data_IF_454623171857
#
_entry.id   IF_454623171857
#
_cell.length_a   1.000
_cell.length_b   1.000
_cell.length_c   1.000
_cell.angle_alpha   90.00
_cell.angle_beta   90.00
_cell.angle_gamma   90.00
#
_symmetry.space_group_name_H-M   'P 1'
#
loop_
_entity.id
_entity.type
_entity.pdbx_description
1 polymer ?
#
# COMPACT_ATOMS: atom_id res chain seq x y z
N UNK A 1 66.50 -17.19 -35.61
CA UNK A 1 65.54 -16.66 -36.96
C UNK A 1 64.03 -17.06 -37.24
N UNK A 2 63.26 -15.86 -37.31
CA UNK A 2 63.16 -14.02 -37.71
C UNK A 2 62.86 -13.47 -36.71
N UNK A 3 63.09 -12.55 -35.52
CA UNK A 3 63.54 -10.95 -35.63
C UNK A 3 62.93 -10.22 -36.83
N UNK A 4 62.14 -9.09 -36.02
CA UNK A 4 61.90 -7.49 -36.50
C UNK A 4 61.59 -7.33 -35.17
N UNK A 5 62.66 -6.22 -34.54
CA UNK A 5 62.99 -4.88 -34.18
C UNK A 5 61.82 -3.71 -35.15
N UNK A 6 61.45 -2.66 -34.67
CA UNK A 6 62.09 -1.57 -33.87
C UNK A 6 61.23 -0.50 -33.14
N UNK A 7 61.04 0.71 -32.53
CA UNK A 7 61.86 0.61 -30.90
C UNK A 7 60.88 1.64 -30.40
N UNK A 8 61.48 2.09 -28.98
CA UNK A 8 61.52 3.10 -28.47
C UNK A 8 60.44 4.25 -28.15
N UNK A 9 60.20 5.19 -26.93
CA UNK A 9 60.97 5.77 -25.95
C UNK A 9 60.66 6.33 -25.04
N UNK A 10 61.29 6.08 -23.51
CA UNK A 10 60.89 6.71 -22.26
C UNK A 10 61.43 8.09 -22.31
N UNK A 11 60.49 9.28 -21.56
CA UNK A 11 61.03 10.17 -21.31
C UNK A 11 60.68 10.24 -19.96
N UNK A 12 61.34 10.09 -18.81
CA UNK A 12 61.53 10.75 -17.65
C UNK A 12 62.16 12.03 -17.74
N UNK A 13 61.06 12.99 -16.90
CA UNK A 13 61.46 14.46 -17.17
C UNK A 13 61.49 14.82 -14.94
N UNK A 14 62.66 14.82 -14.36
CA UNK A 14 62.69 15.23 -13.27
C UNK A 14 62.91 16.71 -13.59
N UNK A 15 62.23 17.90 -12.62
CA UNK A 15 62.80 19.48 -12.99
C UNK A 15 62.23 19.28 -11.32
N UNK A 16 63.07 19.80 -10.11
CA UNK A 16 64.04 20.72 -9.85
C UNK A 16 63.17 21.27 -8.98
N UNK A 17 63.65 21.66 -7.29
CA UNK A 17 63.45 21.89 -6.70
C UNK A 17 64.04 23.49 -6.65
N UNK A 18 62.89 24.91 -6.68
CA UNK A 18 63.58 25.94 -6.52
C UNK A 18 62.51 26.89 -5.53
N UNK A 19 62.76 27.35 -4.53
CA UNK A 19 62.74 27.56 -3.44
C UNK A 19 62.04 28.60 -3.79
N UNK A 20 60.60 29.38 -2.79
CA UNK A 20 59.98 31.00 -2.69
C UNK A 20 59.31 31.14 -1.70
N UNK A 21 59.31 32.01 -0.44
CA UNK A 21 58.49 31.54 0.46
C UNK A 21 57.07 32.69 0.02
N UNK A 22 55.79 31.89 1.14
CA UNK A 22 54.21 33.29 0.94
C UNK A 22 53.61 32.54 -0.22
N UNK A 23 52.54 32.03 -0.15
CA UNK A 23 51.35 31.75 -0.01
C UNK A 23 50.44 30.69 0.24
N UNK A 24 50.14 29.96 1.31
CA UNK A 24 49.14 29.27 1.96
C UNK A 24 48.07 29.44 1.44
N UNK A 25 47.71 30.76 0.50
CA UNK A 25 46.22 30.88 -0.47
C UNK A 25 46.08 29.94 -1.53
N UNK A 26 47.13 29.62 -2.30
CA UNK A 26 47.05 28.32 -3.16
C UNK A 26 46.08 27.08 -2.83
N UNK A 27 46.30 26.28 -1.87
CA UNK A 27 46.25 25.40 -1.15
C UNK A 27 44.36 24.96 -0.34
N UNK A 28 44.43 26.61 0.08
CA UNK A 28 43.24 26.93 0.44
C UNK A 28 41.77 26.89 -0.58
N UNK A 29 42.78 28.05 -1.88
CA UNK A 29 41.64 27.52 -2.82
C UNK A 29 41.28 27.10 -3.61
N UNK A 30 42.10 25.56 -3.84
CA UNK A 30 41.74 24.36 -4.41
C UNK A 30 41.07 23.62 -3.57
N UNK A 31 41.13 23.74 -1.95
CA UNK A 31 40.41 22.97 -0.80
C UNK A 31 38.93 23.95 -1.06
N UNK A 32 38.84 25.06 -1.23
CA UNK A 32 37.71 25.75 -0.87
C UNK A 32 36.96 25.68 -2.29
N UNK A 33 37.33 25.70 -3.23
CA UNK A 33 37.14 25.34 -4.63
C UNK A 33 36.39 23.70 -4.95
N UNK A 34 37.50 22.88 -4.58
CA UNK A 34 36.93 21.51 -4.52
C UNK A 34 36.12 21.20 -3.36
N UNK A 35 35.39 21.80 -2.27
CA UNK A 35 34.92 21.91 -1.19
C UNK A 35 33.31 22.90 -1.79
N UNK A 36 33.55 23.32 -2.52
CA UNK A 36 32.81 23.90 -2.76
C UNK A 36 32.25 23.73 -4.30
N UNK A 37 32.72 22.51 -5.22
CA UNK A 37 32.04 21.97 -6.03
C UNK A 37 31.84 20.88 -5.40
N UNK A 38 32.74 19.71 -4.74
CA UNK A 38 31.79 19.11 -3.86
C UNK A 38 30.80 19.51 -3.31
N UNK A 39 30.49 20.73 -2.78
CA UNK A 39 29.25 21.15 -2.53
C UNK A 39 27.89 21.91 -2.90
N UNK A 40 28.92 21.84 -4.29
CA UNK A 40 28.02 21.85 -5.84
C UNK A 40 27.65 20.81 -6.08
N UNK A 41 28.38 19.93 -6.15
CA UNK A 41 27.63 18.61 -6.46
C UNK A 41 26.81 17.43 -5.88
N UNK A 42 26.82 17.53 -4.69
CA UNK A 42 26.25 17.47 -3.16
C UNK A 42 25.09 17.93 -2.89
N UNK A 43 24.51 18.86 -3.02
CA UNK A 43 23.12 19.91 -3.11
C UNK A 43 21.91 19.63 -3.60
N UNK A 44 20.92 18.91 -3.41
CA UNK A 44 19.65 19.33 -3.99
C UNK A 44 19.19 20.38 -4.33
N UNK A 45 18.72 20.29 -5.24
CA UNK A 45 18.17 21.51 -6.14
C UNK A 45 16.93 22.28 -5.26
N UNK A 46 17.43 23.72 -5.10
CA UNK A 46 16.63 24.66 -3.96
C UNK A 46 15.21 24.27 -3.56
N UNK A 47 14.95 24.47 -5.38
CA UNK A 47 13.77 24.35 -5.21
C UNK A 47 13.14 22.97 -5.16
N UNK A 48 11.75 22.45 -4.40
CA UNK A 48 11.43 21.21 -3.40
C UNK A 48 10.78 20.34 -4.78
N UNK A 49 10.03 20.90 -5.88
CA UNK A 49 9.90 19.96 -7.30
C UNK A 49 10.69 19.32 -7.67
N UNK A 50 12.02 20.63 -8.36
CA UNK A 50 13.21 20.19 -8.95
C UNK A 50 13.35 19.11 -7.95
N UNK A 51 13.86 18.94 -6.87
CA UNK A 51 14.63 17.93 -5.92
C UNK A 51 14.03 16.81 -5.75
N UNK A 52 12.53 16.76 -5.75
CA UNK A 52 11.95 15.67 -5.87
C UNK A 52 11.33 14.90 -7.32
N UNK A 53 11.89 15.68 -8.61
CA UNK A 53 11.74 15.23 -9.86
C UNK A 53 12.87 14.48 -9.46
N UNK A 54 14.31 15.55 -9.27
CA UNK A 54 15.76 14.54 -9.31
C UNK A 54 15.72 12.95 -8.25
N UNK A 55 14.99 13.32 -7.17
CA UNK A 55 14.52 11.97 -6.58
C UNK A 55 13.77 10.88 -7.19
N UNK A 56 12.86 11.26 -8.09
CA UNK A 56 12.01 10.29 -8.91
C UNK A 56 13.03 9.56 -9.99
N UNK A 57 13.90 10.28 -10.15
CA UNK A 57 14.98 10.11 -11.41
C UNK A 57 15.60 9.19 -11.01
N UNK A 58 16.72 9.73 -9.30
CA UNK A 58 17.64 9.02 -9.16
C UNK A 58 17.28 7.53 -8.73
N UNK A 59 15.71 7.15 -7.94
CA UNK A 59 15.08 6.48 -7.24
C UNK A 59 14.76 5.33 -8.51
N UNK A 60 14.76 5.24 -9.51
CA UNK A 60 14.01 4.71 -9.87
C UNK A 60 15.20 3.75 -10.90
N UNK A 61 16.30 4.76 -10.88
CA UNK A 61 17.77 3.87 -11.66
C UNK A 61 18.37 3.22 -10.48
N UNK A 62 17.98 3.11 -9.31
CA UNK A 62 18.33 2.53 -8.25
C UNK A 62 17.62 0.60 -7.93
N UNK A 63 16.36 0.50 -8.51
CA UNK A 63 16.09 -0.53 -8.94
C UNK A 63 15.41 -1.18 -7.82
N UNK A 64 16.30 -1.20 -6.55
CA UNK A 64 15.90 -1.87 -5.12
C UNK A 64 16.41 -1.29 -3.51
N UNK A 65 16.23 -1.90 -2.83
CA UNK A 65 16.57 -1.49 -1.40
C UNK A 65 16.41 -2.17 -0.76
N UNK A 66 17.42 -2.27 0.83
CA UNK A 66 16.59 -2.52 1.75
C UNK A 66 15.61 -1.80 2.45
N UNK A 67 14.61 -2.33 2.85
CA UNK A 67 13.59 -1.25 3.88
C UNK A 67 12.98 -1.53 4.69
N UNK A 68 12.62 -1.12 6.02
CA UNK A 68 12.04 -1.36 6.61
C UNK A 68 10.90 -0.38 7.13
N UNK A 69 9.40 -0.66 7.43
CA UNK A 69 8.53 -0.17 7.53
C UNK A 69 7.54 -0.69 8.64
N UNK A 70 7.66 0.68 9.24
CA UNK A 70 6.70 0.47 10.75
C UNK A 70 4.96 1.13 10.29
N UNK A 71 3.99 0.32 10.44
CA UNK A 71 2.63 0.99 9.69
C UNK A 71 1.84 0.75 11.23
N UNK A 72 1.37 1.69 11.60
CA UNK A 72 0.20 1.88 12.89
C UNK A 72 -1.10 2.08 12.23
N UNK A 73 -1.94 1.42 12.58
CA UNK A 73 -3.07 0.76 11.93
C UNK A 73 -4.21 1.43 13.31
N UNK A 74 -5.53 2.36 12.96
CA UNK A 74 -6.07 2.11 13.50
C UNK A 74 -6.61 1.23 14.58
N UNK A 75 -6.87 1.64 15.62
CA UNK A 75 -7.64 0.44 16.67
C UNK A 75 -6.70 -1.04 17.13
N UNK A 76 -5.42 -0.91 15.97
CA UNK A 76 -4.36 -2.23 16.23
C UNK A 76 -3.45 -1.94 17.55
N UNK A 77 -3.66 -2.87 18.30
CA UNK A 77 -2.95 -3.11 20.17
C UNK A 77 -1.40 -2.97 19.29
N UNK A 78 -0.76 -3.28 18.34
CA UNK A 78 0.88 -3.44 17.95
C UNK A 78 0.83 -2.68 16.38
N UNK A 79 2.22 -2.21 16.44
CA UNK A 79 2.37 -1.48 15.12
C UNK A 79 2.29 -2.92 14.04
N UNK A 80 2.55 -2.61 12.90
CA UNK A 80 3.23 -3.75 12.05
C UNK A 80 4.20 -3.16 11.52
N UNK A 81 5.24 -4.60 11.46
CA UNK A 81 6.75 -4.09 11.13
C UNK A 81 7.11 -4.66 10.26
N UNK A 82 7.68 -4.63 8.96
CA UNK A 82 7.62 -5.43 7.55
C UNK A 82 9.42 -4.79 7.52
N UNK A 83 10.09 -5.81 7.61
CA UNK A 83 12.05 -5.95 7.38
C UNK A 83 12.02 -6.99 5.56
N UNK A 84 12.83 -6.18 5.31
CA UNK A 84 13.33 -6.87 4.20
C UNK A 84 14.30 -6.27 3.10
N UNK A 85 14.36 -6.49 2.09
CA UNK A 85 14.72 -6.02 0.22
C UNK A 85 13.19 -5.89 -0.51
N UNK A 86 13.43 -5.01 -0.99
CA UNK A 86 12.64 -4.60 -2.38
C UNK A 86 13.02 -3.95 -3.72
N UNK A 87 12.50 -4.35 -4.64
CA UNK A 87 12.70 -4.25 -5.72
C UNK A 87 11.50 -4.07 -6.59
N UNK A 88 11.77 -3.06 -7.74
CA UNK A 88 10.61 -2.31 -8.08
C UNK A 88 11.08 -1.76 -9.99
N UNK A 89 11.96 -3.11 -10.67
CA UNK A 89 12.42 -2.92 -11.59
C UNK A 89 11.84 -3.55 -12.66
N UNK A 90 10.96 -4.74 -12.78
CA UNK A 90 10.00 -5.45 -13.29
C UNK A 90 8.91 -5.68 -11.98
N UNK A 91 8.03 -4.75 -12.03
CA UNK A 91 7.20 -4.70 -10.98
C UNK A 91 7.85 -5.13 -9.86
N UNK A 92 6.96 -5.00 -8.77
CA UNK A 92 7.16 -4.68 -7.29
C UNK A 92 7.09 -6.24 -6.69
N UNK A 93 8.57 -6.08 -5.97
CA UNK A 93 8.92 -7.43 -5.43
C UNK A 93 9.31 -7.49 -4.48
N UNK A 94 9.31 -8.10 -3.00
CA UNK A 94 9.76 -7.70 -1.87
C UNK A 94 10.03 -9.52 -1.24
N UNK A 95 11.33 -9.40 -0.27
CA UNK A 95 11.45 -10.45 0.33
C UNK A 95 11.61 -10.15 1.66
N UNK A 96 11.29 -10.87 2.93
CA UNK A 96 11.46 -10.32 4.17
C UNK A 96 10.36 -11.21 5.15
N UNK A 97 10.50 -10.52 6.69
CA UNK A 97 10.00 -10.74 7.67
C UNK A 97 8.83 -9.64 7.68
N UNK A 98 7.45 -10.07 8.30
CA UNK A 98 6.28 -9.23 9.29
C UNK A 98 6.29 -9.56 10.41
N UNK A 99 6.45 -8.40 11.67
CA UNK A 99 5.99 -8.47 12.49
C UNK A 99 5.09 -7.85 13.27
N UNK A 100 4.20 -8.24 14.09
CA UNK A 100 3.15 -7.18 14.74
C UNK A 100 1.86 -7.16 13.62
N UNK A 101 1.79 -7.64 12.73
CA UNK A 101 0.47 -7.25 12.10
C UNK A 101 -0.46 -8.17 12.53
N UNK A 102 -1.89 -7.54 12.55
CA UNK A 102 -3.42 -7.87 13.30
C UNK A 102 -3.57 -9.64 12.80
N UNK A 103 -3.85 -10.39 13.43
CA UNK A 103 -4.14 -12.00 13.12
C UNK A 103 -2.94 -12.73 13.24
N UNK A 104 -1.88 -12.10 13.00
CA UNK A 104 -0.38 -12.46 13.48
C UNK A 104 -0.43 -14.29 14.30
N UNK A 105 -0.47 -13.43 15.35
CA UNK A 105 -0.85 -14.84 16.14
C UNK A 105 -1.51 -16.16 15.77
N UNK A 106 -2.58 -15.96 15.09
CA UNK A 106 -3.11 -17.14 14.64
C UNK A 106 -2.35 -17.69 13.15
N UNK A 107 -1.47 -16.93 12.68
CA UNK A 107 -0.40 -17.70 11.77
C UNK A 107 0.84 -18.41 12.08
N UNK A 108 1.51 -17.81 12.80
CA UNK A 108 3.01 -17.33 13.72
C UNK A 108 2.95 -17.67 15.37
N UNK A 109 3.38 -18.69 15.55
CA UNK A 109 3.96 -19.12 16.57
C UNK A 109 5.09 -18.28 17.60
N UNK A 110 5.87 -17.87 16.81
CA UNK A 110 6.50 -16.89 17.06
C UNK A 110 6.72 -14.84 17.17
N UNK A 111 5.71 -14.93 16.33
CA UNK A 111 5.47 -13.41 16.05
C UNK A 111 5.95 -12.85 14.92
N UNK A 112 6.93 -13.84 14.13
CA UNK A 112 7.16 -13.39 13.01
C UNK A 112 6.87 -14.03 11.96
N UNK A 113 6.89 -13.77 10.20
CA UNK A 113 6.42 -14.41 9.30
C UNK A 113 7.33 -14.12 8.47
N UNK A 114 7.92 -14.88 7.37
CA UNK A 114 8.51 -14.97 6.14
C UNK A 114 7.35 -14.67 5.44
N UNK A 115 7.81 -13.41 4.65
CA UNK A 115 6.57 -13.30 3.47
C UNK A 115 7.19 -12.65 2.39
N UNK A 116 6.83 -13.06 0.98
CA UNK A 116 7.11 -12.62 -0.16
C UNK A 116 6.09 -12.01 -1.19
N UNK A 117 6.60 -10.86 -1.48
CA UNK A 117 5.37 -10.45 -2.59
C UNK A 117 6.07 -10.50 -4.03
N UNK A 118 5.54 -11.31 -4.96
CA UNK A 118 5.64 -11.08 -6.50
C UNK A 118 4.55 -11.22 -7.06
N UNK A 119 4.80 -10.75 -8.10
CA UNK A 119 3.46 -11.20 -9.53
C UNK A 119 1.93 -10.67 -8.49
N UNK A 120 2.04 -9.75 -7.93
CA UNK A 120 0.97 -9.14 -7.47
C UNK A 120 0.36 -10.10 -6.84
N UNK A 121 0.62 -10.71 -5.84
CA UNK A 121 0.79 -12.12 -4.73
C UNK A 121 1.54 -11.64 -3.75
N UNK A 122 1.11 -12.10 -2.57
CA UNK A 122 1.84 -11.91 -1.12
C UNK A 122 1.69 -13.31 -0.75
N UNK A 123 2.76 -13.99 -0.20
CA UNK A 123 3.08 -15.62 0.25
C UNK A 123 3.49 -15.08 1.98
N UNK A 124 2.32 -15.86 2.25
CA UNK A 124 3.13 -15.21 4.14
C UNK A 124 2.91 -17.13 4.61
N UNK A 125 4.25 -17.53 5.48
CA UNK A 125 4.65 -18.51 6.13
C UNK A 125 3.99 -18.58 7.47
N UNK A 126 3.27 -19.93 7.32
CA UNK A 126 2.27 -20.06 8.58
C UNK A 126 3.14 -21.43 9.13
N UNK A 127 3.72 -20.86 10.37
CA UNK A 127 3.93 -21.87 11.38
C UNK A 127 3.13 -22.55 12.52
N UNK A 128 1.65 -21.65 12.86
CA UNK A 128 1.27 -21.69 13.38
C UNK A 128 0.33 -23.23 13.81
N UNK A 129 0.32 -24.54 14.73
CA UNK A 129 0.03 -25.88 14.20
C UNK A 129 -1.78 -25.88 14.09
N UNK A 130 -2.24 -24.96 14.70
CA UNK A 130 -4.05 -24.50 14.21
C UNK A 130 -3.84 -24.63 12.80
N UNK A 131 -3.54 -23.01 12.30
CA UNK A 131 -3.37 -22.90 10.89
C UNK A 131 -2.70 -23.89 10.19
N UNK A 132 -1.88 -24.54 10.36
CA UNK A 132 -1.32 -25.54 9.43
C UNK A 132 -2.36 -26.93 9.02
N UNK A 133 -3.24 -26.92 10.50
CA UNK A 133 -4.66 -27.84 10.32
C UNK A 133 -5.59 -27.55 9.26
N UNK A 134 -5.64 -25.98 9.52
CA UNK A 134 -6.57 -25.45 8.52
C UNK A 134 -6.20 -25.09 6.82
N UNK A 135 -5.33 -25.05 6.59
CA UNK A 135 -4.52 -25.42 5.56
C UNK A 135 -4.42 -26.71 4.90
N UNK A 136 -4.45 -27.37 5.62
CA UNK A 136 -4.04 -28.95 4.85
C UNK A 136 -3.01 -29.60 4.91
N UNK A 137 -2.22 -28.65 5.92
CA UNK A 137 -0.85 -29.12 6.73
C UNK A 137 0.39 -28.32 5.42
N UNK A 138 0.00 -27.03 4.50
CA UNK A 138 0.35 -26.27 3.89
C UNK A 138 1.21 -24.94 4.76
N UNK A 139 2.18 -25.18 4.43
CA UNK A 139 3.56 -24.04 5.02
C UNK A 139 3.23 -22.61 4.32
N UNK A 140 2.64 -22.94 3.73
CA UNK A 140 2.74 -20.84 2.68
C UNK A 140 1.16 -20.57 2.91
N UNK A 141 0.67 -19.45 2.78
CA UNK A 141 -0.39 -19.01 2.55
C UNK A 141 -0.25 -18.28 0.98
N UNK A 142 -1.15 -17.94 0.44
CA UNK A 142 -1.09 -17.24 -0.96
C UNK A 142 -2.50 -16.34 -1.15
N UNK A 143 -2.30 -15.05 -0.96
CA UNK A 143 -3.14 -13.96 -0.84
C UNK A 143 -3.04 -13.05 -2.41
N UNK A 144 -3.65 -13.31 -3.30
CA UNK A 144 -3.72 -12.65 -5.01
C UNK A 144 -4.43 -11.17 -4.80
N UNK A 145 -3.85 -10.06 -5.12
CA UNK A 145 -4.50 -8.80 -4.59
C UNK A 145 -6.22 -8.47 -5.76
N UNK A 146 -5.72 -9.15 -6.41
CA UNK A 146 -6.74 -8.94 -8.01
C UNK A 146 -7.68 -10.18 -7.93
N UNK A 147 -7.58 -11.07 -7.27
CA UNK A 147 -8.68 -12.40 -6.86
C UNK A 147 -9.23 -11.38 -5.35
N UNK A 148 -8.71 -11.00 -5.00
CA UNK A 148 -9.40 -10.58 -3.80
C UNK A 148 -10.57 -9.36 -3.69
N UNK A 149 -9.84 -8.41 -4.64
CA UNK A 149 -10.52 -7.42 -4.83
C UNK A 149 -12.05 -7.88 -5.77
N UNK A 150 -11.45 -8.79 -6.40
CA UNK A 150 -12.90 -9.07 -7.30
C UNK A 150 -14.34 -9.93 -6.24
N UNK A 151 -13.75 -10.66 -5.22
CA UNK A 151 -14.24 -10.80 -4.74
C UNK A 151 -14.99 -9.57 -3.04
N UNK A 152 -14.84 -8.68 -3.68
CA UNK A 152 -15.38 -7.49 -2.66
C UNK A 152 -16.45 -7.40 -2.32
N UNK A 153 -17.34 -8.58 -2.72
CA UNK A 153 -18.73 -8.73 -2.40
C UNK A 153 -19.02 -9.81 -1.03
N UNK A 154 -17.71 -10.73 -1.26
CA UNK A 154 -18.07 -11.50 -0.16
C UNK A 154 -17.45 -10.53 1.69
N UNK A 155 -18.27 -10.60 2.75
CA UNK A 155 -18.18 -10.07 3.57
C UNK A 155 -16.40 -10.11 3.97
N UNK A 156 -16.28 -11.19 4.74
CA UNK A 156 -14.65 -11.59 4.60
C UNK A 156 -13.53 -11.17 3.49
N UNK A 157 -13.84 -11.29 2.44
CA UNK A 157 -12.99 -10.87 1.51
C UNK A 157 -12.99 -9.32 1.39
N UNK A 158 -13.97 -8.78 1.63
CA UNK A 158 -14.30 -7.04 1.76
C UNK A 158 -13.21 -6.74 2.76
N UNK A 159 -13.11 -7.39 3.94
CA UNK A 159 -12.06 -6.52 5.09
C UNK A 159 -10.57 -7.10 4.90
N UNK A 160 -10.51 -8.15 4.06
CA UNK A 160 -8.96 -8.27 3.81
C UNK A 160 -8.41 -7.75 2.35
N UNK A 161 -9.27 -7.48 1.51
CA UNK A 161 -8.96 -6.30 0.53
C UNK A 161 -9.25 -5.35 0.24
N UNK A 162 -9.99 -4.24 1.09
CA UNK A 162 -10.05 -2.87 1.60
C UNK A 162 -8.57 -2.39 2.29
N UNK A 163 -8.08 -3.17 3.27
CA UNK A 163 -6.92 -2.47 3.89
C UNK A 163 -5.92 -2.94 2.96
N UNK A 164 -5.58 -4.04 2.30
CA UNK A 164 -4.77 -4.37 1.41
C UNK A 164 -4.02 -3.78 0.33
N UNK A 165 -5.61 -3.24 -0.43
CA UNK A 165 -4.89 -1.80 -1.22
C UNK A 165 -4.60 -1.52 -1.43
N UNK A 166 -4.68 -0.34 -0.16
CA UNK A 166 -3.86 0.92 -0.25
C UNK A 166 -2.69 0.81 1.02
N UNK A 167 -2.47 -0.44 1.73
CA UNK A 167 -0.70 -0.78 1.98
C UNK A 167 0.11 -1.05 0.66
N UNK A 168 -0.56 -1.64 -0.27
CA UNK A 168 0.20 -2.06 -1.56
C UNK A 168 0.58 -0.84 -1.88
N UNK A 169 -0.32 0.27 -2.48
CA UNK A 169 -0.41 1.46 -2.88
C UNK A 169 0.58 1.87 -2.18
N UNK A 170 0.77 2.29 -0.66
CA UNK A 170 2.00 2.69 0.18
C UNK A 170 3.09 1.87 0.18
N UNK A 171 3.59 0.79 -0.47
CA UNK A 171 4.58 0.10 -0.27
C UNK A 171 5.70 0.59 -1.15
N UNK A 172 5.20 1.12 -2.26
CA UNK A 172 6.14 1.09 -3.36
C UNK A 172 6.53 3.05 -3.44
N UNK A 173 8.39 3.04 -3.21
CA UNK A 173 8.80 4.50 -2.80
C UNK A 173 8.48 5.33 -4.07
N UNK A 174 8.53 4.63 -4.94
CA UNK A 174 8.65 5.03 -6.86
C UNK A 174 7.24 5.71 -7.07
N UNK A 175 5.98 5.22 -5.91
CA UNK A 175 4.79 6.19 -6.21
C UNK A 175 4.66 7.13 -5.45
N UNK A 176 4.98 6.89 -4.07
CA UNK A 176 5.12 8.24 -3.06
C UNK A 176 5.82 9.63 -3.65
N UNK A 177 7.10 9.23 -4.26
CA UNK A 177 8.09 10.56 -4.68
C UNK A 177 7.49 11.09 -6.27
N UNK A 178 6.52 10.68 -7.11
CA UNK A 178 5.74 10.51 -7.96
C UNK A 178 5.04 10.93 -7.60
N UNK A 179 3.71 10.60 -7.01
CA UNK A 179 2.45 11.53 -6.30
C UNK A 179 2.82 12.58 -6.48
N UNK A 180 4.21 13.36 -5.17
CA UNK A 180 4.72 14.42 -4.79
C UNK A 180 5.11 15.48 -5.98
N UNK A 181 5.91 14.97 -6.66
CA UNK A 181 5.87 15.92 -7.95
C UNK A 181 4.56 16.37 -8.12
N UNK A 182 3.85 15.72 -8.75
CA UNK A 182 2.35 16.53 -8.59
C UNK A 182 1.59 17.38 -7.66
N UNK A 183 2.68 17.75 -6.37
CA UNK A 183 1.62 18.45 -5.60
C UNK A 183 2.42 20.15 -5.25
N UNK A 184 1.57 20.77 -5.72
CA UNK A 184 2.36 22.56 -5.40
C UNK A 184 2.61 22.66 -4.49
N UNK A 185 2.05 22.08 -3.03
CA UNK A 185 2.70 22.88 -2.32
C UNK A 185 3.49 22.37 -1.27
N UNK A 186 4.21 21.63 -2.37
CA UNK A 186 5.60 20.38 -1.45
C UNK A 186 6.48 21.37 -1.47
N UNK A 187 6.97 21.80 0.09
CA UNK A 187 8.20 22.35 0.55
C UNK A 187 9.20 21.99 0.71
N UNK A 188 10.61 22.21 1.07
CA UNK A 188 11.48 22.69 1.69
C UNK A 188 11.16 22.77 3.16
N UNK A 189 11.39 21.66 4.31
CA UNK A 189 11.16 21.91 5.63
C UNK A 189 12.89 22.58 6.55
N UNK A 190 13.88 21.90 6.11
CA UNK A 190 14.71 21.94 6.02
C UNK A 190 15.71 20.84 6.41
N UNK A 191 16.98 21.15 6.53
CA UNK A 191 18.36 19.82 6.71
C UNK A 191 18.35 19.17 8.32
N UNK A 192 18.38 17.88 7.97
CA UNK A 192 18.34 17.30 9.02
C UNK A 192 19.25 15.96 9.21
N UNK A 193 19.73 15.83 10.43
CA UNK A 193 20.61 14.41 10.10
C UNK A 193 19.82 13.35 10.45
N UNK A 194 19.84 12.33 9.93
CA UNK A 194 19.02 11.12 10.23
C UNK A 194 20.37 9.93 10.18
N UNK A 195 20.30 8.76 11.00
CA UNK A 195 21.24 7.92 11.18
C UNK A 195 22.65 8.39 11.26
N UNK A 196 23.40 9.46 11.05
CA UNK A 196 23.88 9.81 11.01
C UNK A 196 24.54 10.38 9.47
N UNK A 197 23.48 10.46 8.86
CA UNK A 197 23.75 10.96 7.51
C UNK A 197 22.93 12.43 7.34
N UNK A 198 23.43 13.51 6.23
CA UNK A 198 22.91 14.50 6.10
C UNK A 198 21.68 14.32 4.83
N UNK A 199 20.15 15.17 5.35
CA UNK A 199 19.09 14.23 4.33
C UNK A 199 18.61 16.28 4.30
N UNK A 200 17.82 15.97 3.40
CA UNK A 200 16.75 17.35 3.31
C UNK A 200 15.87 17.01 3.14
N UNK A 201 14.87 17.45 4.84
CA UNK A 201 13.08 16.69 4.65
C UNK A 201 12.54 17.97 3.98
N UNK A 202 11.78 17.19 2.84
CA UNK A 202 10.38 17.56 2.17
C UNK A 202 8.71 17.59 2.81
N UNK A 203 7.70 18.37 2.58
CA UNK A 203 6.65 17.91 3.36
C UNK A 203 5.66 17.93 2.44
N UNK A 204 4.37 17.78 2.26
CA UNK A 204 3.59 17.99 1.00
C UNK A 204 2.20 17.30 1.77
N UNK A 205 1.12 17.39 0.73
CA UNK A 205 -0.39 16.93 1.00
C UNK A 205 -0.72 16.21 -0.48
N UNK A 206 -0.77 14.78 -0.31
CA UNK A 206 -1.39 14.31 -1.87
C UNK A 206 -3.07 14.26 -1.10
N UNK A 207 -3.51 14.52 -2.29
CA UNK A 207 -5.38 14.59 -2.34
C UNK A 207 -5.17 12.98 -3.05
N UNK A 208 -6.75 12.00 -2.74
CA UNK A 208 -6.73 10.94 -3.30
C UNK A 208 -6.60 10.64 -4.88
N UNK A 209 -7.02 12.18 -5.87
CA UNK A 209 -7.08 12.19 -6.63
C UNK A 209 -5.73 11.96 -7.45
N UNK A 210 -4.25 12.93 -7.06
CA UNK A 210 -3.33 12.87 -6.84
C UNK A 210 -2.53 11.33 -6.21
N UNK A 211 -2.72 10.93 -5.62
CA UNK A 211 -2.66 9.05 -5.31
C UNK A 211 -2.45 8.39 -6.70
N UNK A 212 -4.02 8.68 -6.45
CA UNK A 212 -4.10 7.46 -7.98
C UNK A 212 -3.74 7.68 -9.40
N UNK A 213 -3.53 9.11 -9.49
CA UNK A 213 -3.05 9.59 -10.69
C UNK A 213 -1.36 8.81 -10.69
N UNK A 214 -1.16 8.76 -9.99
CA UNK A 214 0.75 8.22 -9.60
C UNK A 214 0.97 6.78 -10.05
N UNK A 215 -0.63 6.12 -10.11
CA UNK A 215 -0.01 4.79 -10.38
C UNK A 215 -0.43 4.50 -11.61
N UNK A 216 0.68 3.39 -12.79
CA UNK A 216 1.02 3.56 -13.41
C UNK A 216 -0.31 2.62 -14.24
N UNK A 217 -0.74 2.45 -15.37
CA UNK A 217 -1.60 1.44 -16.01
C UNK A 217 -2.93 1.69 -15.35
N UNK A 218 -3.97 2.68 -14.36
CA UNK A 218 -4.70 2.48 -14.60
C UNK A 218 -5.68 3.09 -15.36
N UNK A 219 -6.46 2.29 -15.61
CA UNK A 219 -7.86 3.21 -16.34
C UNK A 219 -8.89 4.53 -15.71
N UNK A 220 -9.40 5.01 -17.00
CA UNK A 220 -10.39 6.51 -15.78
C UNK A 220 -11.42 5.41 -14.50
N UNK A 221 -12.05 4.30 -15.53
CA UNK A 221 -12.76 3.38 -14.78
C UNK A 221 -12.53 2.77 -13.36
N UNK A 222 -11.08 2.15 -13.49
CA UNK A 222 -10.58 1.75 -12.79
C UNK A 222 -10.08 2.47 -11.69
N UNK A 223 -9.63 3.94 -11.76
CA UNK A 223 -9.54 4.89 -10.98
C UNK A 223 -10.28 5.59 -10.10
N UNK A 224 -11.65 5.35 -10.61
CA UNK A 224 -13.07 5.80 -10.24
C UNK A 224 -13.52 4.67 -8.83
N UNK A 225 -13.63 3.42 -9.59
CA UNK A 225 -13.72 2.22 -8.85
C UNK A 225 -12.75 2.65 -7.00
N UNK A 226 -11.33 2.45 -7.50
CA UNK A 226 -10.46 2.50 -6.41
C UNK A 226 -11.04 3.64 -5.64
N UNK A 227 -11.04 5.04 -6.36
CA UNK A 227 -11.12 6.12 -5.17
C UNK A 227 -12.71 6.24 -4.48
N UNK A 228 -13.65 5.54 -5.09
CA UNK A 228 -15.03 4.96 -4.45
C UNK A 228 -14.63 3.97 -3.14
N UNK A 229 -13.45 3.28 -3.38
CA UNK A 229 -13.69 2.28 -2.51
C UNK A 229 -12.55 3.06 -0.89
N UNK A 230 -11.59 3.86 -1.77
CA UNK A 230 -10.42 4.58 -1.07
C UNK A 230 -11.71 5.88 -0.08
N UNK A 231 -12.87 6.30 -0.53
CA UNK A 231 -13.48 7.40 -0.37
C UNK A 231 -14.35 6.46 0.94
N UNK A 232 -15.02 5.32 0.81
CA UNK A 232 -15.93 4.41 1.50
C UNK A 232 -15.41 4.31 3.38
N UNK A 233 -13.64 3.95 2.96
CA UNK A 233 -13.21 4.15 4.77
C UNK A 233 -12.78 5.54 5.14
N UNK A 234 -13.32 6.26 4.63
CA UNK A 234 -12.54 8.15 4.96
C UNK A 234 -11.16 8.15 4.26
N UNK A 235 -10.92 7.40 3.32
CA UNK A 235 -9.55 8.32 2.88
C UNK A 235 -10.16 9.08 1.95
N UNK A 236 -8.89 10.51 2.10
CA UNK A 236 -9.23 11.78 1.13
C UNK A 236 -8.28 12.31 0.80
N UNK A 237 -6.64 12.08 1.52
CA UNK A 237 -5.69 12.34 1.32
C UNK A 237 -5.13 12.13 2.61
N UNK A 238 -3.40 12.36 2.37
CA UNK A 238 -2.32 11.85 3.24
C UNK A 238 -1.27 13.28 3.09
N UNK A 239 -0.94 13.24 4.31
CA UNK A 239 0.44 14.20 4.52
C UNK A 239 1.59 13.17 4.56
N UNK A 240 2.42 13.63 3.94
CA UNK A 240 3.58 13.09 3.54
C UNK A 240 5.04 13.85 3.69
N UNK A 241 5.83 13.57 4.54
CA UNK A 241 7.27 13.84 4.91
C UNK A 241 8.28 12.79 4.11
N UNK A 242 9.24 13.30 3.46
CA UNK A 242 10.45 12.89 2.80
C UNK A 242 11.67 13.45 3.74
N UNK A 243 12.70 12.66 3.60
CA UNK A 243 14.07 12.70 3.66
C UNK A 243 14.91 12.52 2.57
N UNK A 244 15.63 13.36 1.29
CA UNK A 244 16.30 12.69 0.80
C UNK A 244 17.92 13.01 1.25
N UNK A 245 18.19 11.91 0.92
CA UNK A 245 20.36 12.18 1.15
C UNK A 245 20.70 12.94 -0.16
N UNK A 246 21.83 13.86 0.39
CA UNK A 246 22.73 14.53 -0.85
C UNK A 246 22.67 13.39 -2.35
N UNK A 247 22.59 12.02 -2.34
CA UNK A 247 22.51 11.60 -3.78
C UNK A 247 20.71 11.53 -4.33
N UNK A 248 20.14 12.64 -3.54
CA UNK A 248 18.40 12.53 -4.27
C UNK A 248 17.79 11.05 -3.59
N UNK A 249 18.26 10.31 -2.63
CA UNK A 249 17.67 9.14 -2.35
C UNK A 249 16.60 8.99 -1.33
N UNK A 250 15.64 8.70 -0.97
CA UNK A 250 14.58 8.91 0.34
C UNK A 250 15.65 7.65 1.03
N UNK A 251 15.62 8.34 2.28
CA UNK A 251 16.39 7.26 3.40
C UNK A 251 15.10 7.67 4.39
N UNK A 252 14.18 8.34 4.27
CA UNK A 252 12.97 7.89 5.33
C UNK A 252 11.69 8.81 4.76
N UNK A 253 10.36 8.16 4.71
CA UNK A 253 9.39 8.16 4.57
C UNK A 253 8.07 8.34 5.28
N UNK A 254 7.97 9.49 5.81
CA UNK A 254 6.48 9.39 6.66
C UNK A 254 5.08 9.80 6.07
N UNK A 255 4.42 9.03 5.95
CA UNK A 255 2.45 9.12 5.87
C UNK A 255 2.14 9.12 6.93
N UNK A 256 0.71 9.73 6.74
CA UNK A 256 0.03 10.26 8.05
C UNK A 256 -1.59 10.23 7.01
N UNK A 257 -2.57 9.58 7.47
CA UNK A 257 -3.81 9.75 6.81
C UNK A 257 -4.94 9.17 8.04
N UNK A 258 -5.92 10.62 8.07
CA UNK A 258 -7.02 9.81 8.92
C UNK A 258 -8.03 9.03 7.67
N UNK A 259 -8.34 7.98 8.49
CA UNK A 259 -9.59 7.25 8.28
C UNK A 259 -11.04 7.35 9.44
N UNK A 260 -12.14 6.99 8.14
CA UNK A 260 -13.13 6.36 9.62
C UNK A 260 -12.85 5.53 10.67
N UNK A 261 -11.36 5.06 10.66
CA UNK A 261 -11.49 4.04 12.02
C UNK A 261 -10.66 4.72 12.74
N UNK A 262 -9.80 5.90 12.20
CA UNK A 262 -9.02 6.67 12.93
C UNK A 262 -7.75 6.71 12.03
N UNK A 263 -6.58 7.14 12.78
CA UNK A 263 -5.36 7.52 11.86
C UNK A 263 -4.21 6.37 12.00
N UNK A 264 -4.17 6.57 10.15
CA UNK A 264 -2.79 5.74 9.97
C UNK A 264 -1.71 5.78 9.78
N UNK A 265 -0.63 5.62 10.34
CA UNK A 265 0.07 6.08 9.89
C UNK A 265 1.72 4.99 9.53
N UNK A 266 2.36 5.13 8.81
CA UNK A 266 3.45 4.91 8.06
C UNK A 266 5.29 5.49 7.96
N UNK A 267 5.52 4.68 8.33
CA UNK A 267 7.17 4.91 8.59
C UNK A 267 8.16 4.23 7.64
N UNK A 268 8.72 4.39 6.70
CA UNK A 268 9.36 3.63 6.22
C UNK A 268 11.11 4.58 5.88
N UNK A 269 12.02 3.86 6.11
CA UNK A 269 13.10 4.09 6.24
C UNK A 269 13.77 2.80 5.05
N UNK A 270 14.89 3.61 4.46
CA UNK A 270 15.48 2.92 2.91
C UNK A 270 17.03 2.64 3.37
N UNK A 271 17.75 2.12 2.52
CA UNK A 271 19.00 1.90 3.15
C UNK A 271 19.45 1.00 1.95
N UNK A 272 20.96 0.77 1.42
CA UNK A 272 21.44 -0.31 0.77
C UNK A 272 20.99 -0.17 -0.91
N UNK A 273 20.67 0.67 -1.56
CA UNK A 273 19.94 0.64 -2.81
C UNK A 273 21.02 -0.02 -3.70
N UNK A 274 20.56 -0.64 -4.37
CA UNK A 274 20.83 -1.70 -5.51
C UNK A 274 21.65 -3.19 -5.02
N UNK A 275 20.83 -3.49 -4.50
CA UNK A 275 21.43 -4.53 -3.44
C UNK A 275 20.26 -5.58 -4.39
N UNK A 276 20.96 -6.92 -4.73
CA UNK A 276 20.27 -8.19 -5.91
C UNK A 276 18.87 -8.32 -4.77
N UNK A 277 17.48 -8.60 -5.54
CA UNK A 277 16.98 -9.08 -4.60
C UNK A 277 16.13 -10.16 -5.42
N UNK A 278 16.60 -11.11 -4.83
CA UNK A 278 16.45 -12.39 -5.30
C UNK A 278 14.76 -12.90 -4.30
N UNK A 279 13.61 -13.67 -5.37
CA UNK A 279 12.33 -13.80 -4.90
C UNK A 279 12.43 -15.53 -4.85
N UNK A 280 12.18 -16.49 -4.46
CA UNK A 280 11.86 -17.68 -4.44
C UNK A 280 10.21 -17.90 -4.30
N UNK A 281 9.41 -18.26 -5.52
CA UNK A 281 8.49 -18.70 -5.26
C UNK A 281 8.00 -20.03 -4.31
N UNK A 282 7.23 -19.64 -3.93
CA UNK A 282 6.85 -20.84 -2.51
C UNK A 282 6.11 -22.68 -3.37
N UNK A 283 6.50 -23.51 -3.27
CA UNK A 283 6.11 -24.44 -3.99
C UNK A 283 4.62 -24.61 -4.27
N UNK A 284 3.88 -24.46 -5.17
CA UNK A 284 2.71 -24.42 -4.81
C UNK A 284 1.63 -25.94 -4.52
N UNK A 285 2.47 -26.84 -4.20
CA UNK A 285 1.81 -28.16 -3.66
C UNK A 285 2.06 -27.58 -2.27
N UNK A 286 2.93 -26.57 -1.40
CA UNK A 286 2.84 -26.16 -0.37
C UNK A 286 2.54 -25.09 0.21
N UNK A 287 1.68 -24.65 -1.34
CA UNK A 287 0.69 -23.13 -0.74
C UNK A 287 -0.93 -23.35 -0.90
N UNK A 288 -1.70 -22.66 -0.18
CA UNK A 288 -2.99 -22.63 0.31
C UNK A 288 -3.44 -21.34 -0.49
N UNK A 289 -4.39 -21.65 -1.49
CA UNK A 289 -4.48 -20.45 -1.77
C UNK A 289 -5.66 -19.72 -1.32
N UNK A 290 -6.02 -18.21 -0.35
CA UNK A 290 -6.78 -18.14 0.34
C UNK A 290 -7.87 -17.52 -0.77
N UNK A 291 -7.75 -16.81 -1.50
CA UNK A 291 -8.67 -16.75 -2.83
C UNK A 291 -9.49 -17.87 -3.40
N UNK A 292 -8.82 -18.67 -3.56
CA UNK A 292 -9.36 -19.99 -4.71
C UNK A 292 -10.57 -20.70 -3.21
N UNK A 293 -9.76 -20.44 -2.17
CA UNK A 293 -10.51 -21.40 -1.01
C UNK A 293 -12.32 -20.15 -1.05
N UNK A 294 -12.00 -18.66 -0.59
CA UNK A 294 -13.20 -18.05 -0.55
C UNK A 294 -14.14 -18.11 -1.76
N UNK A 295 -13.66 -18.26 -2.67
CA UNK A 295 -14.43 -18.62 -3.78
C UNK A 295 -15.18 -19.91 -4.04
N UNK A 296 -14.65 -20.77 -3.61
CA UNK A 296 -15.57 -22.27 -3.26
C UNK A 296 -16.24 -22.28 -2.40
N UNK A 297 -15.56 -21.43 -1.30
CA UNK A 297 -17.10 -20.93 0.13
C UNK A 297 -18.31 -20.44 -0.42
N UNK A 298 -17.78 -19.29 -0.91
CA UNK A 298 -19.14 -18.66 -1.41
C UNK A 298 -19.83 -19.23 -2.74
N UNK A 299 -19.60 -20.19 -3.69
CA UNK A 299 -19.92 -21.15 -4.53
C UNK A 299 -21.22 -22.54 -3.90
N UNK A 300 -20.22 -23.09 -2.74
CA UNK A 300 -20.80 -23.90 -1.50
C UNK A 300 -22.62 -23.87 -1.31
N UNK A 301 -23.37 -22.60 -1.51
CA UNK A 301 -24.97 -22.78 -0.93
C UNK A 301 -25.33 -22.73 -1.99
N UNK A 302 -25.00 -23.52 -2.99
CA UNK A 302 -26.06 -23.75 -4.50
C UNK A 302 -25.99 -25.24 -5.07
N UNK A 303 -26.37 -26.20 -3.96
CA UNK A 303 -26.60 -27.64 -4.91
C UNK A 303 -25.49 -28.48 -4.07
N UNK A 304 -26.73 -29.45 -3.66
CA UNK A 304 -26.43 -31.05 -3.53
C UNK A 304 -27.50 -31.38 -1.92
N UNK A 305 -28.82 -30.97 -2.04
CA UNK A 305 -30.06 -31.66 -1.85
C UNK A 305 -29.72 -33.18 -2.46
N UNK A 306 -29.74 -34.26 -1.45
CA UNK A 306 -29.68 -35.66 -2.04
C UNK A 306 -30.68 -35.96 -2.31
N UNK A 307 -31.10 -36.36 -3.66
CA UNK A 307 -31.72 -36.55 -4.55
C UNK A 307 -32.74 -37.57 -4.06
N UNK A 308 -34.28 -36.98 -4.00
CA UNK A 308 -35.42 -38.18 -3.60
C UNK A 308 -35.31 -39.38 -4.52
N UNK A 309 -35.02 -40.26 -3.34
CA UNK A 309 -35.70 -42.29 -4.20
C UNK A 309 -36.76 -42.16 -4.79
N UNK A 310 -36.82 -42.10 -5.96
CA UNK A 310 -38.21 -42.28 -7.13
C UNK A 310 -38.74 -43.54 -6.34
N UNK A 311 -39.61 -43.38 -5.64
CA UNK A 311 -40.44 -44.99 -5.35
C UNK A 311 -41.46 -44.96 -6.80
N UNK A 312 -41.46 -45.91 -7.01
CA UNK A 312 -42.48 -46.81 -7.96
C UNK A 312 -43.76 -47.36 -7.71
N UNK A 313 -44.93 -47.34 -7.90
CA UNK A 313 -46.32 -47.49 -8.02
C UNK A 313 -46.52 -48.86 -7.84
N UNK A 314 -46.88 -49.81 -6.67
CA UNK A 314 -47.73 -50.88 -6.52
C UNK A 314 -49.08 -50.84 -6.52
N UNK A 315 -49.87 -51.46 -7.25
CA UNK A 315 -51.61 -51.27 -7.24
C UNK A 315 -51.77 -52.42 -5.77
N UNK A 316 -53.15 -51.66 -5.16
CA UNK A 316 -53.77 -52.70 -4.73
C UNK A 316 -54.98 -51.83 -3.83
N UNK A 317 -56.17 -51.94 -4.11
CA UNK A 317 -57.45 -51.50 -3.70
C UNK A 317 -57.84 -52.15 -2.60
N UNK A 318 -58.76 -51.05 -2.57
CA UNK A 318 -59.94 -50.85 -1.00
C UNK A 318 -61.17 -50.29 -1.04
N UNK A 319 -61.88 -50.00 -0.89
CA UNK A 319 -63.18 -49.27 -0.79
C UNK A 319 -63.83 -48.91 0.66
N UNK A 320 -64.38 -47.92 0.99
CA UNK A 320 -65.22 -47.42 1.82
C UNK A 320 -65.58 -48.06 3.08
N UNK A 321 -67.06 -46.87 4.20
CA UNK A 321 -67.50 -45.52 4.08
C UNK A 321 -67.30 -45.15 5.24
N UNK A 322 -67.77 -43.78 5.44
CA UNK A 322 -68.31 -42.71 6.03
C UNK A 322 -69.14 -42.83 7.27
N UNK A 323 -68.84 -41.31 7.85
CA UNK A 323 -70.00 -41.34 9.24
C UNK A 323 -69.35 -39.94 9.80
N UNK A 324 -69.29 -38.66 10.32
CA UNK A 324 -70.80 -38.08 10.23
C UNK A 324 -70.50 -37.17 11.35
N UNK A 325 -71.21 -35.70 11.14
CA UNK A 325 -71.83 -34.64 12.54
C UNK A 325 -70.49 -33.57 12.55
N UNK A 326 -70.62 -32.59 12.24
CA UNK A 326 -71.16 -30.98 12.74
C UNK A 326 -71.31 -30.70 14.30
N UNK A 327 -70.87 -29.58 14.55
CA UNK A 327 -71.58 -28.87 15.23
C UNK A 327 -71.26 -27.41 16.30
N UNK A 328 -71.16 -25.98 15.82
CA UNK A 328 -70.78 -24.85 16.38
C UNK A 328 -69.48 -24.04 16.88
N UNK A 329 -69.36 -22.65 17.22
CA UNK A 329 -70.01 -21.31 16.50
C UNK A 329 -69.02 -20.51 17.00
N UNK A 330 -69.36 -19.33 16.11
CA UNK A 330 -68.77 -17.88 16.19
C UNK A 330 -68.94 -17.27 17.65
N UNK A 331 -68.76 -15.66 17.30
CA UNK A 331 -67.28 -14.72 16.39
C UNK A 331 -67.39 -13.75 18.03
N UNK A 332 -66.34 -12.99 17.04
CA UNK A 332 -66.05 -11.54 17.30
C UNK A 332 -64.73 -10.66 16.79
N UNK A 333 -64.79 -9.85 16.06
CA UNK A 333 -65.12 -8.24 15.89
C UNK A 333 -63.82 -8.20 16.25
N UNK A 334 -62.93 -6.79 15.34
CA UNK A 334 -63.49 -6.56 14.25
C UNK A 334 -62.44 -5.58 13.54
N UNK A 335 -62.72 -4.89 12.46
CA UNK A 335 -62.50 -3.41 11.90
C UNK A 335 -60.88 -3.12 11.52
N UNK A 336 -60.76 -3.44 9.92
CA UNK A 336 -59.91 -2.63 9.20
C UNK A 336 -60.35 -0.75 9.17
N UNK A 337 -59.28 -0.41 8.73
CA UNK A 337 -59.20 1.00 7.55
C UNK A 337 -58.03 1.80 7.74
N UNK A 338 -57.10 1.88 6.49
CA UNK A 338 -57.04 2.46 5.32
C UNK A 338 -57.71 4.04 5.86
N UNK A 339 -56.84 5.03 5.38
CA UNK A 339 -55.66 5.62 4.69
C UNK A 339 -55.23 7.22 4.51
N UNK A 340 -54.37 7.60 4.02
CA UNK A 340 -54.36 8.92 3.17
C UNK A 340 -53.73 9.81 3.81
N UNK A 341 -52.52 10.48 2.88
CA UNK A 341 -51.80 11.44 2.77
C UNK A 341 -53.02 12.77 2.55
N UNK A 342 -52.33 14.12 2.97
CA UNK A 342 -52.05 15.17 1.91
C UNK A 342 -51.36 16.55 2.56
N UNK A 343 -50.67 16.72 1.63
CA UNK A 343 -49.79 17.94 1.88
C UNK A 343 -50.84 18.77 1.63
N UNK A 344 -50.62 20.54 2.01
CA UNK A 344 -50.08 21.50 1.15
C UNK A 344 -50.16 22.85 2.40
N UNK A 345 -48.86 24.27 1.47
CA UNK A 345 -48.79 25.36 1.61
C UNK A 345 -49.45 26.24 2.61
N UNK A 346 -48.16 27.24 2.65
CA UNK A 346 -48.52 28.85 2.70
C UNK A 346 -47.92 28.97 3.75
N UNK A 347 -47.13 30.46 4.22
CA UNK A 347 -46.95 31.74 3.00
C UNK A 347 -46.28 32.50 3.57
N UNK A 348 -44.78 33.28 3.00
CA UNK A 348 -44.10 34.31 3.59
C UNK A 348 -44.60 35.46 4.04
N UNK A 349 -43.85 37.07 4.14
CA UNK A 349 -42.97 37.36 5.36
C UNK A 349 -43.60 38.89 5.75
N UNK A 350 -43.11 39.32 6.48
CA UNK A 350 -42.52 40.59 5.28
C UNK A 350 -40.97 41.57 6.76
N UNK A 351 -40.50 42.12 5.82
CA UNK A 351 -39.24 43.26 5.70
C UNK A 351 -39.03 44.08 7.55
N UNK A 352 -38.40 44.44 7.93
CA UNK A 352 -37.52 45.52 7.22
C UNK A 352 -36.23 46.26 8.15
N UNK A 353 -35.19 46.48 7.50
CA UNK A 353 -33.98 47.59 7.46
C UNK A 353 -33.03 47.48 9.14
N UNK A 354 -31.95 48.14 9.50
CA UNK A 354 -30.95 48.76 8.59
C UNK A 354 -29.62 48.42 9.87
N UNK A 355 -28.80 48.76 8.44
CA UNK A 355 -26.82 49.44 9.29
C UNK A 355 -26.86 49.16 9.96
N UNK A 356 -25.05 49.31 10.58
CA UNK A 356 -24.02 49.97 9.73
C UNK A 356 -22.85 48.99 10.26
N UNK A 357 -21.35 49.99 9.69
CA UNK A 357 -20.24 50.08 9.74
C UNK A 357 -19.44 49.77 11.08
N UNK A 358 -18.27 49.70 11.69
CA UNK A 358 -16.92 49.59 11.06
C UNK A 358 -16.08 49.03 11.53
N UNK A 359 -14.49 48.94 10.42
CA UNK A 359 -13.18 48.01 11.84
C UNK A 359 -12.72 49.37 12.12
N UNK A 360 -11.71 49.51 12.86
CA UNK A 360 -9.82 49.20 12.41
C UNK A 360 -9.74 48.05 12.55
#
# INVERSE_FOLDING_TARGET
>A
MRTNRTPALAAVAALALTGLTACSTAKQATSDAAHAAAQAASALPADALAALGLANTHLQSQNSAKVTATIRMPGAATAETMKGAMAWDSGMRFTGDVTGAPGMAALSTDGSLPAVIVGGAIYMKVSNPTALAQTGGKSWMKLDFAEIAALSRNPQASSLGGGMDSALKQISPVQTVRALTGDKGVRSVGRETMDGQATTHYSGHLTLDQMLAAIPGLTGAQRQTLGKADTSIGLTGEDVDIWLNERALPVRVQEHTVTQKGDLDIDRHFADYGVPVSVTLPNSADTFDLAAALKAAAGGVGGHGPAPVRATPGQGAGRQPSGGSSVAAAPASGSASRARSRAVIGRSPPCSRRSESALP
#
